data_IF_369646643099
#
_entry.id   IF_369646643099
#
_cell.length_a   1.000
_cell.length_b   1.000
_cell.length_c   1.000
_cell.angle_alpha   90.00
_cell.angle_beta   90.00
_cell.angle_gamma   90.00
#
_symmetry.space_group_name_H-M   'P 1'
#
loop_
_entity.id
_entity.type
_entity.pdbx_description
1 polymer ?
#
# COMPACT_ATOMS: atom_id res chain seq x y z
N UNK A 1 -22.22 12.72 3.36
CA UNK A 1 -21.72 11.87 2.46
C UNK A 1 -21.30 12.34 1.18
N UNK A 2 -19.83 12.46 0.83
CA UNK A 2 -19.44 12.42 -0.33
C UNK A 2 -18.79 12.04 -1.50
N UNK A 3 -19.25 11.60 -2.28
CA UNK A 3 -18.95 9.98 -3.19
C UNK A 3 -17.84 10.61 -4.22
N UNK A 4 -16.34 9.94 -3.86
CA UNK A 4 -15.59 10.29 -4.86
C UNK A 4 -14.89 9.38 -5.91
N UNK A 5 -14.47 9.38 -6.66
CA UNK A 5 -13.90 8.38 -7.57
C UNK A 5 -12.45 8.64 -7.28
N UNK A 6 -11.67 7.57 -6.54
CA UNK A 6 -10.35 7.50 -6.14
C UNK A 6 -9.21 7.87 -7.12
N UNK A 7 -9.12 7.93 -8.78
CA UNK A 7 -8.56 8.33 -9.34
C UNK A 7 -8.42 10.31 -9.34
N UNK A 8 -9.54 10.41 -8.65
CA UNK A 8 -9.42 11.94 -8.58
C UNK A 8 -9.31 12.55 -7.83
N UNK A 9 -9.18 11.70 -6.22
CA UNK A 9 -8.56 12.38 -5.24
C UNK A 9 -6.89 11.70 -4.69
N UNK A 10 -6.79 11.04 -5.99
CA UNK A 10 -5.13 10.39 -5.53
C UNK A 10 -4.44 9.96 -6.90
N UNK A 11 -2.95 9.79 -6.40
CA UNK A 11 -2.39 9.79 -7.44
C UNK A 11 -2.32 8.20 -7.63
N UNK A 12 -2.32 7.07 -8.31
CA UNK A 12 -2.32 5.56 -8.25
C UNK A 12 -0.97 5.21 -9.41
N UNK A 13 -0.12 4.96 -8.91
CA UNK A 13 1.34 4.27 -9.79
C UNK A 13 1.64 3.20 -9.34
N UNK A 14 1.95 2.32 -10.31
CA UNK A 14 2.43 0.95 -10.25
C UNK A 14 4.23 1.28 -9.98
N UNK A 15 4.66 -0.11 -9.28
CA UNK A 15 5.96 0.28 -9.11
C UNK A 15 6.89 0.41 -10.51
N UNK A 16 8.17 0.33 -10.51
CA UNK A 16 9.29 0.36 -11.51
C UNK A 16 9.12 -0.67 -12.53
N UNK A 17 8.99 -0.82 -13.91
CA UNK A 17 9.21 -2.39 -14.53
C UNK A 17 10.26 -2.29 -14.81
N UNK A 18 11.09 -3.52 -14.71
CA UNK A 18 12.61 -4.03 -15.34
C UNK A 18 12.98 -3.55 -16.06
N UNK A 19 12.85 -2.40 -17.11
CA UNK A 19 13.64 -1.55 -17.77
C UNK A 19 14.39 -0.56 -16.83
N UNK A 20 13.63 -0.39 -15.84
CA UNK A 20 13.94 1.04 -14.91
C UNK A 20 13.98 0.73 -13.53
N UNK A 21 14.43 -0.38 -13.63
CA UNK A 21 14.89 -1.45 -12.26
C UNK A 21 15.30 -2.80 -11.95
N UNK A 22 16.54 -3.13 -12.60
CA UNK A 22 16.71 -4.55 -12.53
C UNK A 22 17.24 -4.85 -11.53
N UNK A 23 17.03 -6.32 -10.99
CA UNK A 23 17.63 -7.28 -10.59
C UNK A 23 18.48 -7.00 -9.65
N UNK A 24 19.63 -6.77 -10.48
CA UNK A 24 21.21 -7.02 -10.42
C UNK A 24 21.65 -5.61 -9.78
N UNK A 25 20.61 -5.10 -9.55
CA UNK A 25 20.83 -3.30 -8.64
C UNK A 25 20.38 -3.50 -7.34
N UNK A 26 20.35 -4.87 -7.07
CA UNK A 26 19.82 -4.91 -5.27
C UNK A 26 20.89 -5.35 -4.83
N UNK A 27 20.90 -4.77 -3.51
CA UNK A 27 22.21 -4.75 -2.95
C UNK A 27 21.81 -5.59 -1.52
N UNK A 28 22.67 -6.37 -0.69
CA UNK A 28 22.36 -6.49 0.94
C UNK A 28 22.03 -5.86 1.91
N UNK A 29 21.75 -4.28 1.68
CA UNK A 29 21.75 -3.11 2.60
C UNK A 29 21.51 -1.95 2.06
N UNK A 30 21.03 -0.91 2.38
CA UNK A 30 20.73 -0.23 1.33
C UNK A 30 19.43 0.54 1.96
N UNK A 31 18.40 1.14 1.03
CA UNK A 31 16.94 1.83 1.12
C UNK A 31 16.29 0.39 1.29
N UNK A 32 15.11 0.20 2.18
CA UNK A 32 14.35 -0.69 2.44
C UNK A 32 13.65 -1.14 1.07
N UNK A 33 12.89 -2.08 0.38
CA UNK A 33 11.99 -2.10 -0.70
C UNK A 33 11.14 -3.05 -0.01
N UNK A 34 9.98 -2.27 -0.64
CA UNK A 34 8.37 -2.90 -0.10
C UNK A 34 7.73 -3.43 -1.22
N UNK A 35 8.38 -4.45 -1.33
CA UNK A 35 7.43 -5.71 -2.67
C UNK A 35 6.06 -6.70 -1.98
N UNK A 36 5.19 -7.01 -3.30
CA UNK A 36 3.81 -7.29 -2.69
C UNK A 36 4.22 -8.56 -1.71
N UNK A 37 5.42 -9.54 -1.47
CA UNK A 37 5.60 -10.27 -0.42
C UNK A 37 5.99 -9.39 0.76
N UNK A 38 5.77 -8.06 0.95
CA UNK A 38 6.03 -7.48 2.69
C UNK A 38 4.58 -7.07 2.45
N UNK A 39 3.73 -6.77 1.60
CA UNK A 39 2.24 -6.56 2.15
C UNK A 39 1.49 -7.94 2.95
N UNK A 40 1.09 -7.34 4.35
CA UNK A 40 0.59 -7.98 5.18
C UNK A 40 -1.13 -7.63 4.81
N UNK A 41 -1.84 -8.47 6.03
CA UNK A 41 -3.17 -7.87 6.23
C UNK A 41 -3.50 -6.23 7.40
N UNK A 42 -2.99 -5.59 6.02
CA UNK A 42 -3.03 -3.70 6.81
C UNK A 42 -1.47 -3.45 7.89
N UNK A 43 -0.85 -4.64 7.65
CA UNK A 43 0.91 -4.51 8.40
C UNK A 43 1.75 -4.61 7.09
N UNK A 44 3.05 -4.20 7.33
CA UNK A 44 4.02 -4.75 6.49
C UNK A 44 4.84 -5.24 7.41
N UNK A 45 5.57 -6.74 6.56
CA UNK A 45 5.59 -7.99 6.66
C UNK A 45 7.28 -7.41 5.92
N UNK A 46 8.30 -8.15 7.51
CA UNK A 46 9.80 -7.81 6.94
C UNK A 46 11.02 -8.39 7.19
N UNK A 47 10.50 -9.71 7.40
CA UNK A 47 11.21 -10.85 7.49
C UNK A 47 11.95 -10.51 6.20
N UNK A 48 11.45 -10.35 5.05
CA UNK A 48 12.69 -10.87 3.84
C UNK A 48 12.41 -9.79 3.28
N UNK A 49 13.19 -8.47 3.49
CA UNK A 49 13.21 -7.11 2.75
C UNK A 49 14.19 -7.08 1.66
N UNK A 50 14.19 -6.77 0.38
CA UNK A 50 15.36 -6.50 -0.32
C UNK A 50 15.30 -4.68 -0.19
N UNK A 51 16.65 -4.56 -0.21
CA UNK A 51 17.35 -3.39 -0.73
C UNK A 51 17.71 -2.73 -1.84
N UNK A 52 17.71 -1.44 -2.25
CA UNK A 52 18.25 -1.19 -3.35
C UNK A 52 19.20 0.19 -2.61
N UNK A 53 20.69 0.43 -3.38
CA UNK A 53 21.31 1.66 -3.32
C UNK A 53 20.88 2.83 -3.03
N UNK A 54 21.09 4.09 -2.33
CA UNK A 54 20.72 5.23 -2.33
C UNK A 54 20.57 5.60 -4.05
N UNK A 55 21.80 5.39 -4.98
CA UNK A 55 22.23 5.91 -6.57
C UNK A 55 20.35 5.16 -6.94
N UNK A 56 19.56 4.35 -7.07
CA UNK A 56 18.64 4.26 -7.61
C UNK A 56 17.86 5.22 -6.96
N UNK A 57 17.28 5.44 -5.86
CA UNK A 57 16.23 6.38 -5.10
C UNK A 57 16.72 7.91 -5.26
N UNK A 58 17.53 8.20 -6.28
CA UNK A 58 17.90 9.30 -6.81
C UNK A 58 17.28 9.32 -8.23
N UNK A 59 17.94 8.29 -9.13
CA UNK A 59 17.29 8.41 -10.25
C UNK A 59 15.91 8.10 -10.70
N UNK A 60 15.15 7.41 -9.78
CA UNK A 60 13.38 6.78 -9.41
C UNK A 60 13.24 7.46 -8.42
N UNK A 61 12.94 8.65 -8.12
CA UNK A 61 12.58 9.68 -6.48
C UNK A 61 11.05 9.41 -6.64
N UNK A 62 10.59 9.16 -7.74
CA UNK A 62 8.90 9.20 -7.49
C UNK A 62 8.28 7.90 -7.04
N UNK A 63 9.91 6.68 -6.97
CA UNK A 63 9.21 5.59 -5.91
C UNK A 63 9.60 5.45 -4.79
N UNK A 64 10.14 6.03 -3.91
CA UNK A 64 9.89 7.01 -2.59
C UNK A 64 8.95 6.73 -2.12
N UNK A 65 8.64 5.52 -1.23
CA UNK A 65 7.49 5.86 -0.20
C UNK A 65 7.14 6.87 1.00
N UNK A 66 5.98 7.58 0.86
CA UNK A 66 6.50 8.47 1.88
C UNK A 66 5.09 8.15 3.08
N UNK A 67 5.01 8.57 4.13
CA UNK A 67 3.92 8.20 5.14
C UNK A 67 2.37 8.59 4.51
N UNK A 68 1.53 8.22 4.75
CA UNK A 68 -0.09 7.92 4.36
C UNK A 68 0.21 7.55 2.81
N UNK A 69 1.37 6.87 2.15
CA UNK A 69 1.17 6.01 1.16
C UNK A 69 0.43 4.91 1.56
N UNK A 70 -0.37 4.35 0.28
CA UNK A 70 -1.11 2.94 0.44
C UNK A 70 -0.74 2.36 -0.56
N UNK A 71 -0.12 1.05 0.02
CA UNK A 71 0.78 -0.37 -1.10
C UNK A 71 -0.52 -1.21 -1.15
N UNK A 72 -0.50 -1.80 -2.41
CA UNK A 72 -0.91 -2.64 -2.51
C UNK A 72 -0.44 -4.07 -3.45
N UNK A 73 -0.70 -4.89 -3.27
CA UNK A 73 -0.01 -5.98 -4.05
C UNK A 73 -0.17 -6.27 -5.02
N UNK A 74 0.48 -5.81 -6.12
CA UNK A 74 -0.15 -6.70 -7.49
C UNK A 74 -0.88 -7.76 -8.12
N UNK A 75 0.03 -8.81 -7.75
CA UNK A 75 0.01 -10.19 -7.91
C UNK A 75 -0.10 -10.83 -6.67
N UNK A 76 -0.89 -12.18 -6.95
CA UNK A 76 -0.63 -13.03 -5.79
C UNK A 76 -1.12 -12.67 -4.64
N UNK A 77 -1.70 -11.25 -4.06
CA UNK A 77 -2.20 -10.95 -2.85
C UNK A 77 -2.99 -9.68 -3.14
N UNK A 78 -3.36 -10.06 -4.38
CA UNK A 78 -4.17 -8.49 -4.74
C UNK A 78 -5.55 -8.13 -3.84
N UNK A 79 -5.92 -8.50 -2.76
CA UNK A 79 -6.63 -8.53 -1.86
C UNK A 79 -5.80 -7.75 -0.62
N UNK A 80 -4.67 -7.76 -0.54
CA UNK A 80 -3.64 -6.81 0.40
C UNK A 80 -3.76 -5.66 -0.03
N UNK A 81 -3.92 -5.04 0.69
CA UNK A 81 -2.80 -3.62 0.75
C UNK A 81 -2.47 -3.24 2.37
N UNK A 82 -1.50 -1.87 2.33
CA UNK A 82 -0.96 -1.45 3.93
C UNK A 82 -1.21 -0.07 3.72
N UNK A 83 -1.20 0.89 4.97
CA UNK A 83 -0.73 1.92 5.05
C UNK A 83 0.76 2.40 5.30
N UNK A 84 1.49 2.93 4.37
CA UNK A 84 2.81 3.31 5.32
C UNK A 84 2.76 4.28 5.99
N UNK A 85 3.45 3.74 7.48
CA UNK A 85 3.52 4.97 8.32
C UNK A 85 4.78 5.39 8.64
N UNK A 86 4.88 6.37 9.24
CA UNK A 86 6.30 6.73 9.35
C UNK A 86 7.61 6.01 9.85
N UNK A 87 7.36 4.83 10.53
CA UNK A 87 8.50 4.05 10.23
C UNK A 87 9.11 3.65 8.79
N UNK A 88 8.04 3.62 7.77
CA UNK A 88 8.55 3.21 6.85
C UNK A 88 8.33 4.27 5.56
N UNK A 89 8.52 5.50 5.83
CA UNK A 89 9.06 6.58 5.05
C UNK A 89 10.26 6.71 4.53
N UNK A 90 10.34 7.05 3.18
CA UNK A 90 11.56 6.80 2.66
C UNK A 90 11.87 5.29 2.10
N UNK A 91 10.90 4.47 2.36
CA UNK A 91 11.33 3.11 1.68
C UNK A 91 11.08 3.20 0.10
N UNK A 92 11.33 1.96 -0.38
CA UNK A 92 11.46 2.29 -1.95
C UNK A 92 9.65 1.24 -2.44
N UNK A 93 9.24 1.99 -3.33
CA UNK A 93 8.18 1.14 -3.84
C UNK A 93 8.79 -0.13 -4.63
N UNK A 94 8.52 -1.27 -4.27
CA UNK A 94 8.54 -2.48 -5.35
C UNK A 94 7.88 -2.75 -6.30
N UNK A 95 8.72 -2.92 -7.57
CA UNK A 95 8.43 -3.65 -8.93
C UNK A 95 6.85 -4.27 -9.25
N UNK A 96 6.20 -5.26 -7.63
CA UNK A 96 4.76 -5.78 -7.83
C UNK A 96 4.23 -5.02 -7.00
N UNK A 97 4.06 -3.93 -6.47
CA UNK A 97 3.08 -2.94 -6.10
C UNK A 97 2.17 -2.21 -6.84
N UNK A 98 1.32 -1.40 -6.14
CA UNK A 98 0.75 -0.18 -7.05
C UNK A 98 0.51 0.86 -5.67
N UNK A 99 1.26 1.61 -6.12
CA UNK A 99 0.96 3.14 -4.85
C UNK A 99 -0.17 3.21 -4.60
N UNK A 100 -1.10 4.07 -3.83
CA UNK A 100 -1.95 5.08 -4.15
C UNK A 100 -1.64 6.32 -2.84
N UNK A 101 -1.41 7.16 -3.80
CA UNK A 101 -0.74 8.65 -2.45
C UNK A 101 -2.56 9.36 -2.83
N UNK A 102 -2.77 9.81 -1.59
CA UNK A 102 -3.89 10.75 -1.55
C UNK A 102 -3.25 12.36 -1.74
N UNK A 103 -4.26 13.34 -2.39
CA UNK A 103 -4.18 14.46 -2.63
C UNK A 103 -3.74 15.39 -1.47
N UNK A 104 -4.59 15.07 -0.47
CA UNK A 104 -4.77 14.91 0.92
C UNK A 104 -4.26 14.17 1.64
N UNK A 105 -3.85 14.02 2.73
CA UNK A 105 -2.75 13.03 3.39
C UNK A 105 -3.45 12.83 4.27
N UNK A 106 -4.58 13.80 5.31
CA UNK A 106 -5.56 13.57 5.92
C UNK A 106 -6.37 12.48 5.92
N UNK A 107 -6.75 12.23 4.92
CA UNK A 107 -7.72 11.04 4.12
C UNK A 107 -7.15 9.73 4.40
N UNK A 108 -5.79 9.79 3.88
CA UNK A 108 -4.94 8.58 3.12
C UNK A 108 -5.55 7.41 4.33
N UNK A 109 -5.50 7.77 5.80
CA UNK A 109 -5.83 6.50 6.90
C UNK A 109 -7.38 5.90 6.86
N UNK A 110 -8.21 7.25 6.65
CA UNK A 110 -8.92 6.90 6.08
C UNK A 110 -9.58 5.88 5.11
N UNK A 111 -9.19 6.26 3.99
CA UNK A 111 -9.41 6.03 2.69
C UNK A 111 -8.69 4.29 2.77
N UNK A 112 -7.68 3.73 3.65
CA UNK A 112 -7.17 2.61 3.89
C UNK A 112 -7.87 1.59 4.32
N UNK A 113 -8.70 2.54 5.32
CA UNK A 113 -9.58 1.68 6.36
C UNK A 113 -10.71 1.09 5.52
N UNK A 114 -11.26 2.06 4.33
CA UNK A 114 -12.55 1.91 4.00
C UNK A 114 -12.06 0.98 2.70
N UNK A 115 -10.86 0.95 1.99
CA UNK A 115 -10.46 -0.47 0.63
C UNK A 115 -11.11 -1.58 1.53
N UNK A 116 -10.70 -1.65 2.85
CA UNK A 116 -10.64 -3.43 3.67
C UNK A 116 -12.19 -3.39 3.66
N UNK A 117 -13.25 -2.85 3.16
CA UNK A 117 -14.89 -3.23 3.27
C UNK A 117 -14.85 -4.62 2.26
N UNK A 118 -15.70 -5.12 2.50
CA UNK A 118 -15.78 -7.06 2.38
C UNK A 118 -16.43 -6.59 0.80
N UNK A 119 -17.39 -5.60 0.50
CA UNK A 119 -17.86 -5.65 -0.94
C UNK A 119 -16.88 -4.79 -1.83
N UNK A 120 -15.72 -3.91 -1.12
CA UNK A 120 -14.96 -3.78 -2.37
C UNK A 120 -13.96 -4.91 -2.27
N UNK A 121 -13.47 -5.42 -1.70
CA UNK A 121 -12.41 -6.34 -1.45
C UNK A 121 -13.05 -7.39 -2.81
N UNK A 122 -14.28 -7.75 -3.25
CA UNK A 122 -15.34 -8.45 -3.63
C UNK A 122 -14.76 -8.16 -4.81
N UNK A 123 -15.21 -6.96 -5.40
CA UNK A 123 -15.40 -6.28 -6.32
C UNK A 123 -13.89 -6.27 -6.81
N UNK A 124 -12.45 -5.82 -6.26
CA UNK A 124 -11.14 -6.00 -7.02
C UNK A 124 -11.06 -7.49 -7.43
N UNK A 125 -11.28 -8.14 -6.17
CA UNK A 125 -11.11 -9.60 -6.76
C UNK A 125 -11.88 -9.91 -8.18
N UNK A 126 -13.11 -9.83 -7.54
CA UNK A 126 -14.01 -9.98 -9.13
C UNK A 126 -13.26 -9.18 -10.91
N UNK A 127 -13.06 -8.28 -10.28
CA UNK A 127 -12.12 -7.31 -11.56
C UNK A 127 -10.98 -7.45 -12.04
N UNK A 128 -10.08 -8.52 -11.39
CA UNK A 128 -9.01 -9.03 -11.34
C UNK A 128 -8.86 -10.34 -11.72
N UNK A 129 -10.13 -11.15 -12.16
CA UNK A 129 -10.58 -12.44 -12.31
C UNK A 129 -10.84 -12.75 -13.80
N UNK A 130 -10.70 -13.68 -14.29
CA UNK A 130 -10.85 -14.40 -15.56
C UNK A 130 -9.63 -14.98 -15.79
N UNK A 131 -8.40 -15.16 -15.61
CA UNK A 131 -7.50 -15.26 -15.73
C UNK A 131 -6.45 -16.35 -15.04
N UNK A 132 -5.83 -17.42 -14.67
CA UNK A 132 -5.05 -18.21 -14.21
C UNK A 132 -4.09 -17.26 -12.73
N UNK A 133 -3.98 -15.86 -13.53
CA UNK A 133 -3.43 -15.12 -11.76
C UNK A 133 -4.12 -13.96 -12.16
N UNK A 134 -5.15 -13.48 -11.13
CA UNK A 134 -5.53 -11.82 -10.81
C UNK A 134 -4.48 -11.06 -10.51
N UNK A 135 -4.73 -10.03 -11.32
CA UNK A 135 -3.41 -8.68 -11.55
C UNK A 135 -4.84 -7.38 -10.73
N UNK A 136 -3.94 -7.07 -10.10
CA UNK A 136 -4.91 -5.64 -9.78
C UNK A 136 -3.91 -4.55 -11.19
N UNK A 137 -4.99 -3.74 -11.54
CA UNK A 137 -4.66 -2.63 -12.36
C UNK A 137 -4.27 -1.32 -11.67
N UNK A 138 -4.28 0.13 -12.01
CA UNK A 138 -3.77 1.31 -11.88
C UNK A 138 -5.31 1.68 -12.32
N UNK A 139 -5.97 1.07 -13.21
CA UNK A 139 -7.16 1.56 -13.77
C UNK A 139 -8.39 1.08 -13.10
N UNK A 140 -8.38 -0.34 -12.80
CA UNK A 140 -9.08 -0.76 -11.61
C UNK A 140 -9.28 -0.07 -10.54
N UNK A 141 -8.25 0.55 -9.64
CA UNK A 141 -8.18 1.12 -8.61
C UNK A 141 -8.74 2.77 -8.83
N UNK A 142 -8.11 3.14 -9.81
CA UNK A 142 -8.74 4.92 -10.44
C UNK A 142 -10.12 4.59 -10.32
N UNK A 143 -10.80 3.62 -10.56
CA UNK A 143 -12.52 3.50 -10.73
C UNK A 143 -12.97 3.29 -9.49
N UNK A 144 -12.64 2.84 -8.42
CA UNK A 144 -13.25 2.39 -7.28
C UNK A 144 -13.72 3.97 -7.03
N UNK A 145 -14.52 3.93 -6.41
CA UNK A 145 -15.87 5.33 -5.39
C UNK A 145 -15.31 4.83 -4.11
N UNK A 146 -15.30 6.11 -3.34
CA UNK A 146 -14.89 5.55 -1.72
C UNK A 146 -15.93 7.15 -1.51
N UNK A 147 -16.54 6.66 -0.10
CA UNK A 147 -17.23 7.61 0.63
C UNK A 147 -17.13 7.90 1.90
N UNK A 148 -16.89 9.29 1.79
CA UNK A 148 -15.89 9.90 2.87
C UNK A 148 -17.28 10.77 3.62
N UNK A 149 -17.58 10.42 4.77
CA UNK A 149 -18.21 11.12 5.69
C UNK A 149 -17.37 12.42 6.26
N UNK A 150 -18.21 13.29 6.86
CA UNK A 150 -17.41 14.75 7.45
C UNK A 150 -16.72 14.24 8.57
N UNK A 151 -17.29 12.95 9.16
CA UNK A 151 -16.14 12.82 10.92
C UNK A 151 -15.39 11.81 10.24
N UNK A 152 -14.51 11.26 9.04
CA UNK A 152 -12.97 10.58 8.75
C UNK A 152 -12.73 10.37 9.67
N UNK A 153 -12.00 11.68 9.45
CA UNK A 153 -10.63 11.89 10.60
C UNK A 153 -11.06 10.80 12.01
N UNK A 154 -12.43 11.27 12.76
CA UNK A 154 -12.31 10.77 13.78
C UNK A 154 -12.35 9.17 14.10
N UNK A 155 -13.39 8.46 12.50
CA UNK A 155 -13.62 7.34 12.31
C UNK A 155 -12.35 6.49 12.12
N UNK A 156 -10.96 6.98 11.64
CA UNK A 156 -9.85 6.62 11.04
C UNK A 156 -9.19 6.23 12.43
N UNK A 157 -8.90 7.87 13.36
CA UNK A 157 -8.00 7.60 14.44
C UNK A 157 -8.92 6.68 15.65
N UNK A 158 -10.28 6.46 15.80
CA UNK A 158 -10.59 4.83 16.81
C UNK A 158 -10.00 3.76 15.70
N UNK A 159 -10.12 3.11 14.85
CA UNK A 159 -9.87 2.29 13.75
C UNK A 159 -8.39 2.08 14.34
N UNK A 160 -7.32 3.11 14.00
CA UNK A 160 -5.86 3.31 14.40
C UNK A 160 -5.43 2.50 15.54
N UNK A 161 -6.37 3.20 16.59
CA UNK A 161 -6.22 2.69 18.10
C UNK A 161 -6.44 1.61 18.26
N UNK A 162 -7.23 0.89 17.99
CA UNK A 162 -7.51 -0.95 17.82
C UNK A 162 -6.65 -1.48 16.98
N UNK A 163 -5.59 -1.25 15.91
CA UNK A 163 -4.92 -1.80 15.12
C UNK A 163 -3.72 -1.38 15.94
N UNK A 164 -3.64 -0.03 16.91
CA UNK A 164 -2.69 0.24 17.63
C UNK A 164 -1.78 -1.21 18.98
N UNK A 165 -3.09 -1.40 18.86
CA UNK A 165 -3.60 -2.30 20.33
C UNK A 165 -3.47 -3.96 20.34
N UNK A 166 -4.09 -4.18 18.93
CA UNK A 166 -3.95 -5.90 18.36
C UNK A 166 -2.19 -5.92 18.23
N UNK A 167 -1.83 -4.94 17.56
CA UNK A 167 -0.24 -4.99 17.09
C UNK A 167 0.79 -4.81 18.87
N UNK A 168 0.71 -4.12 19.60
CA UNK A 168 0.95 -4.08 20.43
C UNK A 168 0.87 -5.18 21.63
N UNK A 169 -0.42 -6.14 21.48
CA UNK A 169 -0.43 -7.37 22.04
C UNK A 169 -0.12 -8.43 21.14
N UNK A 170 0.23 -8.28 19.72
CA UNK A 170 1.37 -9.42 19.40
C UNK A 170 2.46 -9.56 19.32
N UNK A 171 3.28 -8.34 19.62
CA UNK A 171 4.48 -7.73 20.13
C UNK A 171 4.13 -8.68 21.51
N UNK A 172 4.11 -8.25 22.28
CA UNK A 172 3.69 -9.02 23.75
C UNK A 172 3.83 -10.48 23.78
N UNK A 173 2.81 -10.96 22.71
CA UNK A 173 2.79 -12.60 23.04
C UNK A 173 4.10 -13.28 22.17
N UNK A 174 4.54 -12.63 21.15
CA UNK A 174 5.88 -13.08 20.76
C UNK A 174 7.22 -12.91 21.11
N UNK A 175 6.90 -12.77 22.40
CA UNK A 175 8.17 -12.07 23.69
C UNK A 175 8.25 -13.10 24.84
N UNK A 176 6.54 -13.90 24.82
CA UNK A 176 6.38 -14.98 25.82
C UNK A 176 6.95 -16.22 25.31
#
# INVERSE_FOLDING_TARGET
MSKFKLGDIAEIQSGPFGTQLHKEEYVESGIPMLNSKNIGNGNILTDSLDYVPLIVCERLPRYILHEGDILFGRAGTIERHTYVSDEYDGCFQGTNCIRIRCKDSKKALYISYYLWLKELKQRIENSAGGSIQSYITTDLLKNIYVDIPEDYESKANILKIIDDKIENNHRINDNL
#
